data_IF_400110071728
#
_entry.id   IF_400110071728
#
_cell.length_a   1.000
_cell.length_b   1.000
_cell.length_c   1.000
_cell.angle_alpha   90.00
_cell.angle_beta   90.00
_cell.angle_gamma   90.00
#
_symmetry.space_group_name_H-M   'P 1'
#
loop_
_entity.id
_entity.type
_entity.pdbx_description
1 polymer ?
#
# COMPACT_ATOMS: atom_id res chain seq x y z
N UNK A 1 -27.30 -33.41 -33.98
CA UNK A 1 -26.47 -33.48 -33.13
C UNK A 1 -25.11 -32.37 -33.37
N UNK A 2 -25.24 -32.05 -34.91
CA UNK A 2 -23.97 -30.88 -35.50
C UNK A 2 -24.91 -29.43 -34.68
N UNK A 3 -25.49 -29.18 -34.73
CA UNK A 3 -25.53 -27.68 -34.16
C UNK A 3 -25.68 -26.92 -32.90
N UNK A 4 -26.02 -28.22 -32.17
CA UNK A 4 -25.36 -28.16 -30.60
C UNK A 4 -23.94 -27.31 -30.39
N UNK A 5 -23.11 -28.05 -31.27
CA UNK A 5 -21.38 -27.82 -30.86
C UNK A 5 -21.30 -26.87 -31.62
N UNK A 6 -21.98 -26.10 -32.16
CA UNK A 6 -21.78 -24.76 -32.87
C UNK A 6 -21.84 -23.61 -32.09
N UNK A 7 -22.92 -23.93 -31.32
CA UNK A 7 -23.49 -22.63 -30.70
C UNK A 7 -22.80 -22.41 -29.35
N UNK A 8 -22.18 -23.94 -28.86
CA UNK A 8 -21.41 -23.67 -27.48
C UNK A 8 -19.89 -22.92 -27.89
N UNK A 9 -19.26 -22.91 -29.04
CA UNK A 9 -18.04 -22.32 -29.24
C UNK A 9 -18.43 -21.16 -29.31
N UNK A 10 -19.43 -21.04 -30.31
CA UNK A 10 -19.70 -19.02 -30.11
C UNK A 10 -19.87 -18.47 -29.02
N UNK A 11 -20.55 -19.11 -27.83
CA UNK A 11 -21.08 -18.73 -26.58
C UNK A 11 -19.42 -18.47 -25.54
N UNK A 12 -18.75 -19.42 -25.55
CA UNK A 12 -17.05 -19.29 -25.49
C UNK A 12 -16.42 -18.07 -25.71
N UNK A 13 -16.66 -17.59 -26.65
CA UNK A 13 -15.57 -16.53 -27.72
C UNK A 13 -16.05 -15.71 -27.20
N UNK A 14 -17.48 -15.56 -26.91
CA UNK A 14 -18.13 -14.32 -26.64
C UNK A 14 -17.80 -14.17 -25.02
N UNK A 15 -17.45 -15.10 -24.15
CA UNK A 15 -17.35 -14.45 -22.71
C UNK A 15 -15.59 -14.36 -23.02
N UNK A 16 -14.60 -14.86 -23.80
CA UNK A 16 -13.55 -14.43 -23.35
C UNK A 16 -12.86 -12.60 -24.07
N UNK A 17 -14.13 -12.40 -25.19
CA UNK A 17 -13.12 -11.65 -25.79
C UNK A 17 -14.44 -9.77 -24.28
N UNK A 18 -15.42 -10.14 -23.71
CA UNK A 18 -16.00 -9.36 -23.11
C UNK A 18 -14.93 -8.92 -22.10
N UNK A 19 -14.46 -10.44 -21.64
CA UNK A 19 -13.58 -10.38 -20.27
C UNK A 19 -12.07 -9.42 -20.69
N UNK A 20 -11.56 -9.41 -22.10
CA UNK A 20 -10.33 -8.59 -21.87
C UNK A 20 -11.00 -7.48 -22.28
N UNK A 21 -11.87 -6.95 -22.91
CA UNK A 21 -12.11 -5.73 -23.09
C UNK A 21 -12.64 -4.90 -21.82
N UNK A 22 -13.42 -5.68 -21.16
CA UNK A 22 -13.46 -5.23 -19.15
C UNK A 22 -12.62 -4.91 -18.61
N UNK A 23 -11.26 -5.79 -19.00
CA UNK A 23 -9.72 -5.08 -18.45
C UNK A 23 -9.25 -3.96 -18.86
N UNK A 24 -9.20 -3.63 -20.24
CA UNK A 24 -8.76 -2.33 -20.95
C UNK A 24 -9.46 -1.07 -20.62
N UNK A 25 -10.84 -1.20 -20.27
CA UNK A 25 -11.95 -0.03 -19.94
C UNK A 25 -11.72 0.51 -19.04
N UNK A 26 -11.06 0.02 -17.84
CA UNK A 26 -11.19 0.34 -16.35
C UNK A 26 -9.56 1.22 -15.59
N UNK A 27 -9.40 1.66 -17.49
CA UNK A 27 -7.82 2.83 -16.56
C UNK A 27 -8.30 4.12 -17.11
N UNK A 28 -9.37 4.38 -17.00
CA UNK A 28 -9.84 5.67 -17.30
C UNK A 28 -10.53 7.16 -16.13
N UNK A 29 -9.49 6.70 -15.13
CA UNK A 29 -9.47 7.58 -14.28
C UNK A 29 -7.91 7.83 -14.17
N UNK A 30 -7.06 8.97 -14.53
CA UNK A 30 -5.79 9.23 -14.01
C UNK A 30 -6.34 9.56 -12.88
N UNK A 31 -5.30 8.52 -12.21
CA UNK A 31 -4.93 8.55 -10.22
C UNK A 31 -4.69 9.97 -10.18
N UNK A 32 -5.12 10.73 -9.52
CA UNK A 32 -5.08 12.34 -8.97
C UNK A 32 -3.35 12.11 -8.20
N UNK A 33 -2.35 12.41 -9.30
CA UNK A 33 -0.78 12.85 -8.44
C UNK A 33 -0.92 12.96 -6.76
N UNK A 34 -0.63 11.67 -6.42
CA UNK A 34 -0.43 12.00 -4.85
C UNK A 34 0.52 13.48 -4.54
N UNK A 35 -0.06 14.76 -3.57
CA UNK A 35 0.57 15.86 -3.26
C UNK A 35 1.64 15.25 -2.08
N UNK A 36 2.74 15.40 -2.50
CA UNK A 36 3.99 15.20 -1.34
C UNK A 36 4.44 16.51 -0.70
N UNK A 37 4.56 16.55 0.03
CA UNK A 37 4.99 17.73 1.22
C UNK A 37 6.54 18.08 0.87
N UNK A 38 6.71 19.14 0.00
CA UNK A 38 7.94 19.51 -0.31
C UNK A 38 9.34 19.84 0.91
N UNK A 39 9.86 19.12 1.28
CA UNK A 39 10.52 19.00 2.26
C UNK A 39 10.09 18.51 3.75
N UNK A 40 9.35 17.06 3.17
CA UNK A 40 8.54 16.80 4.48
C UNK A 40 9.36 15.59 4.71
N UNK A 41 8.54 14.72 5.59
CA UNK A 41 9.28 13.35 6.11
C UNK A 41 9.45 12.49 5.33
N UNK A 42 10.72 11.47 5.16
CA UNK A 42 10.91 10.53 4.52
C UNK A 42 11.07 9.20 5.54
N UNK A 43 10.54 8.01 5.22
CA UNK A 43 10.98 7.22 6.12
C UNK A 43 11.16 5.68 4.91
N UNK A 44 12.34 5.34 5.14
CA UNK A 44 13.14 4.28 4.55
C UNK A 44 12.15 3.04 5.36
N UNK A 45 11.92 1.80 4.31
CA UNK A 45 11.52 0.74 4.78
C UNK A 45 12.58 -0.12 4.54
N UNK A 46 13.07 -1.47 5.97
CA UNK A 46 14.80 -1.96 4.68
C UNK A 46 13.71 -3.27 5.30
N UNK A 47 14.26 -4.59 5.07
CA UNK A 47 14.41 -6.02 5.63
C UNK A 47 12.57 -6.69 5.81
N UNK A 48 11.97 -6.36 4.83
CA UNK A 48 10.91 -7.01 4.47
C UNK A 48 11.07 -7.98 3.19
N UNK A 49 10.86 -9.50 3.70
CA UNK A 49 10.30 -10.04 2.95
C UNK A 49 9.83 -9.81 1.50
N UNK A 50 8.50 -9.08 1.55
CA UNK A 50 8.04 -8.38 0.06
C UNK A 50 8.44 -7.29 -0.34
N UNK A 51 9.62 -7.43 -1.44
CA UNK A 51 10.57 -6.63 -1.88
C UNK A 51 9.71 -5.40 -1.94
N UNK A 52 7.91 -5.53 -2.31
CA UNK A 52 7.68 -4.22 -2.65
C UNK A 52 7.38 -3.15 -1.36
N UNK A 53 7.44 -3.81 -0.43
CA UNK A 53 7.38 -2.64 0.90
C UNK A 53 8.50 -1.73 1.52
N UNK A 54 9.78 -2.54 0.38
CA UNK A 54 11.09 -1.79 0.75
C UNK A 54 11.44 -0.61 0.29
N UNK A 55 11.78 0.86 0.71
CA UNK A 55 11.83 1.74 -0.11
C UNK A 55 11.66 2.77 0.66
N UNK A 56 11.60 3.36 -0.16
CA UNK A 56 11.70 5.44 0.81
C UNK A 56 9.77 6.41 0.12
N UNK A 57 9.88 6.28 1.30
CA UNK A 57 8.02 6.47 2.13
C UNK A 57 8.00 7.88 2.03
N UNK A 58 7.45 8.91 1.61
CA UNK A 58 7.24 10.48 1.43
C UNK A 58 6.13 10.92 2.41
N UNK A 59 6.19 11.60 3.19
CA UNK A 59 4.98 12.53 3.26
C UNK A 59 3.75 12.93 2.78
N UNK A 60 2.74 12.95 2.45
CA UNK A 60 1.53 12.77 1.86
C UNK A 60 1.32 14.19 2.35
N UNK A 61 0.44 14.98 1.49
CA UNK A 61 -0.40 16.17 2.17
C UNK A 61 -1.47 15.84 3.05
N UNK A 62 -2.09 14.89 2.49
CA UNK A 62 -3.29 14.83 3.26
C UNK A 62 -3.22 13.54 4.62
N UNK A 63 -3.53 13.70 5.20
CA UNK A 63 -3.84 12.90 6.98
C UNK A 63 -4.44 11.92 6.38
N UNK A 64 -4.47 11.01 6.58
CA UNK A 64 -5.24 9.59 7.27
C UNK A 64 -5.62 9.16 8.92
N UNK A 65 -6.90 9.28 9.20
CA UNK A 65 -7.18 9.16 10.40
C UNK A 65 -6.63 10.00 11.49
N UNK A 66 -6.55 10.95 10.88
CA UNK A 66 -5.79 12.16 11.66
C UNK A 66 -4.20 12.09 12.03
N UNK A 67 -3.91 10.78 11.64
CA UNK A 67 -2.22 10.97 11.61
C UNK A 67 -1.57 10.97 9.97
N UNK A 68 -0.20 11.33 9.97
CA UNK A 68 0.92 11.72 8.67
C UNK A 68 0.56 10.11 7.96
N UNK A 69 0.32 10.07 6.18
CA UNK A 69 0.58 8.99 5.75
C UNK A 69 1.17 9.69 4.68
N UNK A 70 1.77 8.25 4.32
CA UNK A 70 3.09 8.37 2.88
C UNK A 70 2.97 7.31 1.67
N UNK A 71 3.67 7.61 1.10
CA UNK A 71 3.61 7.06 0.09
C UNK A 71 4.97 6.91 -0.65
N UNK A 72 5.23 5.13 -1.40
CA UNK A 72 5.91 5.08 -1.61
C UNK A 72 6.52 5.77 -3.27
N UNK A 73 7.88 6.48 -2.88
CA UNK A 73 8.23 6.70 -4.20
C UNK A 73 8.83 5.70 -5.44
N UNK A 74 7.63 5.24 -5.76
CA UNK A 74 7.58 3.92 -7.12
C UNK A 74 6.50 4.26 -7.59
N UNK A 75 6.39 3.73 -9.30
CA UNK A 75 5.24 3.76 -10.42
C UNK A 75 4.01 3.10 -9.74
N UNK A 76 4.16 2.22 -9.11
CA UNK A 76 3.08 1.02 -8.54
C UNK A 76 2.57 1.46 -7.39
N UNK A 77 3.43 2.24 -6.13
CA UNK A 77 3.37 3.08 -5.27
C UNK A 77 3.63 1.83 -4.22
N UNK A 78 3.12 1.76 -3.18
CA UNK A 78 2.78 1.61 -1.43
C UNK A 78 2.66 2.56 -0.75
N UNK A 79 2.02 1.76 0.30
CA UNK A 79 1.46 2.75 1.49
C UNK A 79 1.37 2.75 3.11
N UNK A 80 2.12 3.94 3.61
CA UNK A 80 2.12 3.45 5.07
C UNK A 80 1.15 4.58 6.04
N UNK A 81 0.48 4.29 6.64
CA UNK A 81 -0.33 4.81 7.26
C UNK A 81 -1.13 4.13 8.30
N UNK A 82 -1.86 4.67 9.44
CA UNK A 82 -2.32 4.51 10.15
C UNK A 82 -4.01 4.20 9.96
N UNK A 83 -4.28 3.03 10.42
CA UNK A 83 -6.11 2.70 10.49
C UNK A 83 -6.42 2.41 11.93
N UNK A 84 -7.39 3.81 12.49
CA UNK A 84 -8.40 3.96 13.27
C UNK A 84 -8.75 2.86 14.61
N UNK A 85 -9.71 1.55 12.82
CA UNK A 85 -10.01 0.62 13.81
C UNK A 85 -9.11 -0.63 14.08
N UNK A 86 -8.12 -0.69 13.47
CA UNK A 86 -6.95 -1.64 13.98
C UNK A 86 -5.83 -0.78 15.36
N UNK A 87 -6.29 0.34 15.42
CA UNK A 87 -5.26 1.08 16.28
C UNK A 87 -3.66 1.08 15.77
N UNK A 88 -3.34 0.53 14.63
CA UNK A 88 -2.52 0.33 14.23
C UNK A 88 -1.76 0.80 13.20
N UNK A 89 -0.44 0.80 12.83
CA UNK A 89 0.22 1.08 11.90
C UNK A 89 0.35 0.16 10.58
N UNK A 90 0.35 0.36 9.41
CA UNK A 90 -0.08 -0.33 8.06
C UNK A 90 0.99 0.11 7.31
N UNK A 91 1.50 -1.43 6.69
CA UNK A 91 2.26 -0.88 5.38
C UNK A 91 1.73 -1.91 4.02
N UNK A 92 1.67 -1.28 3.08
CA UNK A 92 0.73 -1.95 2.17
C UNK A 92 1.87 -2.08 0.71
N UNK A 93 2.08 -3.09 0.13
CA UNK A 93 2.88 -2.93 -0.82
C UNK A 93 2.59 -2.30 -1.94
N UNK A 94 1.22 -2.16 -2.66
CA UNK A 94 1.02 -1.52 -3.65
C UNK A 94 -0.36 -0.51 -3.36
N UNK A 95 -0.84 0.54 -4.47
CA UNK A 95 -1.16 2.23 -4.21
C UNK A 95 -0.62 2.81 -3.42
N UNK A 96 -1.45 3.66 -2.45
CA UNK A 96 -1.12 4.85 -1.82
C UNK A 96 -1.92 5.03 -0.33
N UNK A 97 -1.99 5.52 0.52
CA UNK A 97 -2.84 5.98 1.20
C UNK A 97 -4.31 5.93 1.09
N UNK A 98 -4.52 6.14 0.03
CA UNK A 98 -5.97 6.16 -0.26
C UNK A 98 -6.95 5.57 -1.14
N UNK A 99 -5.84 4.07 -1.86
CA UNK A 99 -6.14 3.07 -2.48
C UNK A 99 -5.81 1.92 -2.46
N UNK A 100 -5.10 1.58 -1.57
CA UNK A 100 -3.97 0.08 -0.93
C UNK A 100 -5.09 -0.93 -1.29
N UNK A 101 -4.22 -1.75 -1.86
CA UNK A 101 -4.80 -2.69 -1.39
C UNK A 101 -3.78 -4.31 -1.16
N UNK A 102 -4.23 -4.98 -0.13
CA UNK A 102 -3.72 -5.43 0.81
C UNK A 102 -2.61 -4.82 1.51
N UNK A 103 -2.66 -5.21 2.95
CA UNK A 103 -1.55 -5.05 3.83
C UNK A 103 -0.48 -5.84 3.97
N UNK A 104 0.66 -5.99 4.10
CA UNK A 104 1.66 -6.86 4.35
C UNK A 104 2.01 -6.79 5.98
N UNK A 105 2.25 -5.57 6.63
CA UNK A 105 2.82 -5.50 7.81
C UNK A 105 2.15 -4.59 8.63
N UNK A 106 1.82 -4.43 9.79
CA UNK A 106 1.13 -3.73 11.08
C UNK A 106 2.22 -3.71 12.37
N UNK A 107 1.98 -2.62 12.82
CA UNK A 107 2.40 -2.20 14.37
C UNK A 107 1.34 -1.36 14.98
N UNK A 108 1.45 -1.79 15.96
CA UNK A 108 0.70 -1.40 17.14
C UNK A 108 1.49 -0.12 17.64
N UNK A 109 1.10 1.19 17.94
CA UNK A 109 2.13 2.30 18.09
C UNK A 109 2.27 2.24 19.90
N UNK A 110 3.31 2.56 20.46
CA UNK A 110 3.44 2.38 22.12
C UNK A 110 2.57 3.80 22.24
N UNK A 111 2.74 5.03 21.92
CA UNK A 111 1.71 6.14 22.19
C UNK A 111 0.43 6.39 21.07
N UNK A 112 -0.81 5.94 21.26
CA UNK A 112 -1.82 6.09 20.19
C UNK A 112 -2.04 7.49 19.82
N UNK A 113 -0.88 8.52 20.48
CA UNK A 113 -1.20 9.78 20.28
C UNK A 113 -0.05 10.00 19.29
N UNK A 114 1.13 9.39 18.96
CA UNK A 114 1.80 9.25 18.26
C UNK A 114 1.51 9.78 16.79
N UNK A 115 1.85 10.90 15.85
CA UNK A 115 1.39 10.78 14.63
C UNK A 115 2.52 10.47 13.76
N UNK A 116 3.35 9.52 14.28
CA UNK A 116 4.38 8.86 13.60
C UNK A 116 4.05 7.18 13.64
N UNK A 117 4.35 6.57 12.44
CA UNK A 117 4.77 5.46 13.06
C UNK A 117 5.82 4.70 13.83
N UNK A 118 5.52 3.95 14.62
CA UNK A 118 7.06 3.31 15.27
C UNK A 118 7.89 3.13 14.46
N UNK A 119 9.44 3.71 14.84
CA UNK A 119 10.62 3.89 14.02
C UNK A 119 11.40 2.58 14.93
N UNK A 120 12.42 2.35 13.71
CA UNK A 120 13.32 1.36 14.30
C UNK A 120 12.67 -0.26 13.71
N UNK A 121 12.92 -1.48 14.71
CA UNK A 121 12.84 -2.82 14.38
C UNK A 121 11.05 -2.48 14.54
N UNK A 122 10.38 -2.95 13.65
CA UNK A 122 8.90 -3.91 14.73
C UNK A 122 8.93 -5.27 14.64
N UNK A 123 7.81 -5.60 15.78
CA UNK A 123 7.98 -6.59 16.70
C UNK A 123 7.01 -7.27 16.53
N UNK A 124 6.82 -8.85 16.01
CA UNK A 124 5.96 -9.90 15.68
C UNK A 124 4.80 -9.78 17.14
N UNK A 125 5.13 -9.00 18.20
CA UNK A 125 4.40 -9.01 19.26
C UNK A 125 3.28 -8.00 18.74
N UNK A 126 3.49 -7.07 18.58
CA UNK A 126 2.18 -6.11 18.34
C UNK A 126 2.34 -6.12 16.99
N UNK A 127 1.74 -7.02 16.27
CA UNK A 127 1.09 -7.04 14.78
C UNK A 127 -0.28 -7.16 15.16
N UNK A 128 -1.08 -6.93 13.98
CA UNK A 128 -2.50 -7.30 14.42
C UNK A 128 -2.94 -8.37 13.97
N UNK A 129 -4.10 -9.36 14.50
CA UNK A 129 -3.67 -10.66 14.07
C UNK A 129 -4.74 -11.39 12.89
N UNK A 130 -4.84 -10.45 12.07
CA UNK A 130 -5.70 -10.76 11.03
C UNK A 130 -4.85 -10.39 9.45
N UNK A 131 -3.26 -10.19 9.71
CA UNK A 131 -2.56 -10.00 8.93
C UNK A 131 -2.00 -11.01 8.37
N UNK A 132 -1.58 -11.11 7.06
CA UNK A 132 -0.94 -12.17 6.17
C UNK A 132 0.33 -12.62 7.13
N UNK A 133 0.81 -13.66 7.08
CA UNK A 133 2.09 -14.50 7.83
C UNK A 133 3.20 -13.47 7.22
N UNK A 134 4.05 -12.83 7.85
CA UNK A 134 5.22 -12.20 7.13
C UNK A 134 6.60 -12.59 8.73
N UNK A 135 7.84 -12.27 7.73
CA UNK A 135 8.96 -12.13 8.64
C UNK A 135 9.05 -11.14 9.53
N UNK A 136 9.13 -10.75 10.13
CA UNK A 136 9.54 -9.54 10.96
C UNK A 136 11.07 -9.50 11.46
N UNK A 137 11.79 -10.36 11.13
CA UNK A 137 13.21 -10.49 12.02
C UNK A 137 14.16 -9.48 11.48
N UNK A 138 13.71 -8.91 10.56
CA UNK A 138 14.79 -7.55 9.91
C UNK A 138 13.82 -6.41 9.55
N UNK A 139 12.94 -6.64 9.96
CA UNK A 139 11.69 -5.35 9.53
C UNK A 139 11.70 -3.95 9.55
N UNK A 140 12.16 -2.75 9.42
CA UNK A 140 12.87 -1.74 9.71
C UNK A 140 12.32 -0.44 9.67
N UNK A 141 11.88 0.66 10.02
CA UNK A 141 11.86 1.57 9.62
C UNK A 141 12.63 2.72 10.08
N UNK A 142 13.37 3.72 9.17
CA UNK A 142 13.64 4.67 9.82
C UNK A 142 13.65 6.02 9.16
N UNK A 143 13.84 7.22 9.74
CA UNK A 143 13.43 8.61 9.29
C UNK A 143 14.59 9.51 8.89
N UNK A 144 14.04 9.96 7.90
CA UNK A 144 15.20 11.19 7.47
C UNK A 144 14.13 12.67 7.47
N UNK A 145 14.47 14.04 7.42
CA UNK A 145 14.03 14.85 7.64
C UNK A 145 14.69 15.89 6.49
N UNK A 146 14.10 16.00 5.47
CA UNK A 146 14.58 16.76 4.06
C UNK A 146 14.68 18.06 4.50
N UNK A 147 15.26 18.86 4.88
CA UNK A 147 16.11 20.19 5.20
C UNK A 147 16.43 20.53 3.50
N UNK A 148 15.16 21.22 3.07
CA UNK A 148 15.40 22.22 1.81
C UNK A 148 16.05 23.42 2.30
N UNK A 149 16.98 23.34 1.84
CA UNK A 149 18.16 24.39 2.16
C UNK A 149 17.32 25.59 1.04
N UNK A 150 17.19 26.50 1.88
CA UNK A 150 16.42 27.68 1.09
C UNK A 150 17.33 28.68 0.01
#
# INVERSE_FOLDING_TARGET
KKKRKKKEKEEREWCCENTMEARTKRMKGAKKPLSTVPGGIEITITGSDSVQCNGIYREQTDKRDGKLCFAREVERGGALYFDSKANAWKVCQDGNPNTESGWNYSQTPDDPEDELPPLGKWEDSKKISTEVKRDYQNFMLEMEMNNIKG
#
